data_IF_047195557015
#
_entry.id   IF_047195557015
#
_cell.length_a   1.000
_cell.length_b   1.000
_cell.length_c   1.000
_cell.angle_alpha   90.00
_cell.angle_beta   90.00
_cell.angle_gamma   90.00
#
_symmetry.space_group_name_H-M   'P 1'
#
loop_
_entity.id
_entity.type
_entity.pdbx_description
1 polymer ?
#
# COMPACT_ATOMS: atom_id res chain seq x y z
N UNK A 1 4.73 14.64 -68.78
CA UNK A 1 3.10 14.88 -68.00
C UNK A 1 2.40 14.09 -67.39
N UNK A 2 1.80 14.49 -66.08
CA UNK A 2 1.00 13.80 -65.65
C UNK A 2 1.49 12.70 -64.55
N UNK A 3 1.73 12.39 -62.86
CA UNK A 3 1.35 13.38 -62.45
C UNK A 3 1.18 13.18 -60.77
N UNK A 4 1.77 14.44 -60.00
CA UNK A 4 1.73 14.31 -58.38
C UNK A 4 0.68 13.64 -57.77
N UNK A 5 0.75 12.69 -56.67
CA UNK A 5 -0.38 12.76 -55.67
C UNK A 5 -0.35 10.71 -54.80
N UNK A 6 -0.33 10.55 -53.61
CA UNK A 6 -0.06 11.23 -52.60
C UNK A 6 1.22 10.57 -51.79
N UNK A 7 2.35 11.35 -51.40
CA UNK A 7 2.98 11.62 -50.35
C UNK A 7 2.43 12.40 -49.10
N UNK A 8 1.42 11.77 -48.41
CA UNK A 8 1.14 12.70 -47.15
C UNK A 8 0.76 11.31 -46.37
N UNK A 9 1.70 10.80 -45.14
CA UNK A 9 1.79 11.67 -44.17
C UNK A 9 1.91 10.42 -43.55
N UNK A 10 1.77 9.15 -43.32
CA UNK A 10 1.95 7.64 -42.36
C UNK A 10 2.51 8.51 -40.95
N UNK A 11 1.84 9.63 -40.63
CA UNK A 11 2.61 10.01 -39.37
C UNK A 11 2.07 10.22 -38.12
N UNK A 12 0.89 9.32 -38.05
CA UNK A 12 0.12 8.90 -37.03
C UNK A 12 0.19 8.21 -36.13
N UNK A 13 1.51 7.33 -35.99
CA UNK A 13 1.82 6.08 -35.44
C UNK A 13 2.75 6.41 -34.43
N UNK A 14 3.26 7.59 -34.12
CA UNK A 14 3.53 8.00 -32.80
C UNK A 14 2.90 8.82 -31.72
N UNK A 15 2.02 7.93 -30.86
CA UNK A 15 1.47 8.44 -30.19
C UNK A 15 1.71 7.62 -28.49
N UNK A 16 2.23 8.83 -27.84
CA UNK A 16 2.93 8.31 -26.71
C UNK A 16 2.61 6.91 -26.04
N UNK A 17 4.14 6.28 -25.77
CA UNK A 17 4.48 5.58 -25.22
C UNK A 17 4.69 6.40 -23.49
N UNK A 18 3.87 6.53 -22.71
CA UNK A 18 4.14 7.11 -21.72
C UNK A 18 4.91 5.83 -21.10
N UNK A 19 6.61 6.19 -21.03
CA UNK A 19 7.37 4.83 -20.20
C UNK A 19 6.69 5.39 -18.30
N UNK A 20 6.01 4.53 -18.23
CA UNK A 20 5.66 3.76 -16.91
C UNK A 20 6.52 3.65 -16.31
N UNK A 21 7.20 4.00 -15.09
CA UNK A 21 8.49 3.67 -14.16
C UNK A 21 7.74 2.53 -13.33
N UNK A 22 7.57 0.91 -13.47
CA UNK A 22 7.17 0.31 -12.70
C UNK A 22 8.26 0.34 -11.53
N UNK A 23 7.41 0.16 -10.22
CA UNK A 23 8.38 0.09 -9.00
C UNK A 23 7.94 -0.54 -7.84
N UNK A 24 7.90 -2.23 -7.93
CA UNK A 24 7.33 -2.79 -6.63
C UNK A 24 8.50 -3.04 -5.04
N UNK A 25 8.20 -2.55 -4.76
CA UNK A 25 8.91 -2.45 -3.25
C UNK A 25 9.37 -3.75 -2.26
N UNK A 26 8.42 -4.12 -2.48
CA UNK A 26 8.59 -5.28 -1.61
C UNK A 26 7.13 -6.14 -1.86
N UNK A 27 7.38 -7.65 -1.72
CA UNK A 27 6.15 -8.62 -1.58
C UNK A 27 4.99 -8.68 -0.34
N UNK A 28 5.66 -7.70 0.63
CA UNK A 28 5.18 -7.67 1.83
C UNK A 28 3.87 -6.47 1.71
N UNK A 29 3.32 -6.77 1.85
CA UNK A 29 1.72 -6.02 1.89
C UNK A 29 2.12 -4.85 2.88
N UNK A 30 2.27 -4.87 3.62
CA UNK A 30 2.59 -4.23 4.90
C UNK A 30 3.43 -2.95 4.78
N UNK A 31 4.61 -3.63 3.79
CA UNK A 31 6.05 -2.79 3.58
C UNK A 31 5.04 -1.80 2.31
N UNK A 32 4.60 -2.51 1.33
CA UNK A 32 3.78 -1.73 0.38
C UNK A 32 2.60 -0.60 1.10
N UNK A 33 2.44 -0.73 2.11
CA UNK A 33 1.05 0.15 3.04
C UNK A 33 2.10 1.36 3.49
N UNK A 34 3.27 0.99 3.84
CA UNK A 34 4.41 2.25 4.27
C UNK A 34 4.53 2.66 3.06
N UNK A 35 4.99 2.20 2.34
CA UNK A 35 5.66 2.86 1.14
C UNK A 35 4.33 3.91 0.37
N UNK A 36 3.18 3.37 0.54
CA UNK A 36 2.16 4.19 -0.15
C UNK A 36 1.91 5.18 0.82
N UNK A 37 2.51 5.21 2.03
CA UNK A 37 1.92 6.57 2.96
C UNK A 37 3.06 7.64 2.50
N UNK A 38 4.57 6.70 2.24
CA UNK A 38 5.31 7.59 2.76
C UNK A 38 5.58 8.55 1.02
N UNK A 39 4.97 8.37 0.08
CA UNK A 39 4.69 8.55 -1.35
C UNK A 39 3.95 9.88 -1.36
N UNK A 40 2.66 9.68 -0.42
CA UNK A 40 1.98 10.36 -0.31
C UNK A 40 2.33 11.73 0.61
N UNK A 41 3.35 11.20 1.90
CA UNK A 41 3.84 12.47 2.69
C UNK A 41 4.92 13.07 1.80
N UNK A 42 5.53 12.59 1.04
CA UNK A 42 6.72 13.40 -0.14
C UNK A 42 6.15 14.00 -1.38
N UNK A 43 4.40 13.96 -1.61
CA UNK A 43 3.81 14.72 -2.76
C UNK A 43 4.59 13.77 -3.80
N UNK A 44 4.70 12.66 -3.94
CA UNK A 44 5.20 12.10 -5.33
C UNK A 44 4.20 11.51 -5.62
N UNK A 45 3.51 11.84 -6.98
CA UNK A 45 2.27 11.20 -7.83
C UNK A 45 2.64 10.08 -7.89
N UNK A 46 1.53 8.93 -7.98
CA UNK A 46 1.85 7.32 -8.78
C UNK A 46 0.70 7.02 -9.22
N UNK A 47 0.16 5.97 -9.53
CA UNK A 47 -0.33 5.08 -10.07
C UNK A 47 -0.19 3.41 -9.43
N UNK A 48 -1.21 3.17 -9.04
CA UNK A 48 -1.04 1.91 -8.14
C UNK A 48 -1.69 0.65 -9.23
N UNK A 49 -0.84 -0.16 -8.89
CA UNK A 49 -1.78 -2.04 -9.99
C UNK A 49 -1.60 -2.79 -9.20
N UNK A 50 -2.12 -4.10 -9.32
CA UNK A 50 -1.58 -5.45 -8.52
C UNK A 50 -0.26 -6.12 -9.02
N UNK A 51 0.79 -5.07 -9.92
CA UNK A 51 1.88 -5.63 -10.04
C UNK A 51 2.69 -4.28 -9.40
N UNK A 52 2.21 -3.11 -9.17
CA UNK A 52 3.28 -2.35 -8.13
C UNK A 52 2.94 -0.91 -8.28
N UNK A 53 3.65 -0.33 -7.55
CA UNK A 53 3.63 1.27 -8.33
C UNK A 53 4.41 1.97 -9.12
N UNK A 54 3.62 2.72 -10.18
CA UNK A 54 3.95 3.50 -11.09
C UNK A 54 4.13 4.96 -11.65
N UNK A 55 5.09 5.52 -11.65
CA UNK A 55 5.67 6.78 -11.91
C UNK A 55 5.53 7.61 -13.14
N UNK A 56 5.04 8.35 -13.43
CA UNK A 56 4.74 9.12 -14.97
C UNK A 56 6.16 9.97 -15.33
N UNK A 57 7.14 10.53 -14.10
CA UNK A 57 8.37 10.86 -14.24
C UNK A 57 9.48 10.47 -13.35
N UNK A 58 10.39 10.03 -14.40
CA UNK A 58 11.54 9.59 -14.43
C UNK A 58 12.37 9.88 -13.16
N UNK A 59 12.51 11.43 -12.84
CA UNK A 59 13.49 12.19 -11.79
C UNK A 59 12.67 11.46 -10.22
N UNK A 60 11.30 11.06 -10.38
CA UNK A 60 10.80 10.55 -9.11
C UNK A 60 11.20 9.21 -8.88
N UNK A 61 11.98 8.50 -9.70
CA UNK A 61 12.47 7.55 -9.62
C UNK A 61 13.37 7.16 -8.02
N UNK A 62 14.33 7.99 -8.71
CA UNK A 62 15.58 8.04 -7.85
C UNK A 62 15.14 8.35 -5.92
N UNK A 63 13.96 9.24 -5.99
CA UNK A 63 13.24 9.97 -4.62
C UNK A 63 12.44 8.51 -4.19
N UNK A 64 12.04 7.56 -4.64
CA UNK A 64 11.52 6.30 -4.27
C UNK A 64 12.50 5.38 -4.00
N UNK A 65 13.71 4.97 -4.48
CA UNK A 65 14.59 3.84 -3.76
C UNK A 65 14.60 4.22 -1.92
N UNK A 66 15.09 5.54 -1.41
CA UNK A 66 15.29 5.59 -0.30
C UNK A 66 13.75 5.61 0.59
N UNK A 67 12.87 6.05 0.03
CA UNK A 67 11.81 5.36 0.79
C UNK A 67 10.96 4.38 0.71
N UNK A 68 11.76 3.14 -0.28
CA UNK A 68 11.40 1.59 -0.36
C UNK A 68 12.06 1.10 0.80
N UNK A 69 13.31 1.20 1.20
CA UNK A 69 14.68 1.23 1.45
C UNK A 69 13.98 1.58 3.43
N UNK A 70 13.05 2.56 3.69
CA UNK A 70 12.65 2.87 4.51
C UNK A 70 11.44 2.03 5.33
N UNK A 71 10.43 1.66 4.03
CA UNK A 71 9.30 1.36 3.99
C UNK A 71 9.50 -0.42 4.79
N UNK A 72 10.87 -1.26 3.98
CA UNK A 72 11.49 -2.47 3.91
C UNK A 72 11.57 -2.59 5.64
N UNK A 73 12.39 -1.68 6.12
CA UNK A 73 13.04 -0.94 7.75
C UNK A 73 12.14 -1.30 8.64
N UNK A 74 11.01 -0.83 8.17
CA UNK A 74 9.58 -0.01 9.19
C UNK A 74 9.46 -1.68 9.57
N UNK A 75 8.72 -2.65 8.37
CA UNK A 75 8.26 -4.11 8.67
C UNK A 75 9.37 -4.88 9.32
N UNK A 76 10.34 -5.01 9.11
CA UNK A 76 11.42 -5.56 10.28
C UNK A 76 11.05 -5.59 11.74
N UNK A 77 10.51 -4.64 12.49
CA UNK A 77 10.20 -4.84 13.65
C UNK A 77 8.19 -4.57 13.91
N UNK A 78 7.89 -5.45 12.92
CA UNK A 78 6.35 -6.16 12.59
C UNK A 78 5.67 -6.77 13.96
N UNK A 79 4.60 -6.26 14.63
CA UNK A 79 3.81 -7.26 15.42
C UNK A 79 2.57 -7.64 14.75
N UNK A 80 2.15 -8.63 15.33
CA UNK A 80 1.08 -9.37 15.03
C UNK A 80 0.00 -10.11 16.17
N UNK A 81 -1.46 -9.75 15.99
CA UNK A 81 -2.21 -10.05 16.77
C UNK A 81 -3.68 -10.63 16.26
N UNK A 82 -3.85 -12.00 16.52
CA UNK A 82 -5.12 -12.94 16.32
C UNK A 82 -5.96 -12.37 17.25
N UNK A 83 -7.32 -12.08 15.85
CA UNK A 83 -8.46 -12.47 16.41
C UNK A 83 -9.28 -13.75 16.52
N UNK A 84 -10.06 -13.96 17.58
CA UNK A 84 -10.61 -15.28 17.77
C UNK A 84 -12.30 -14.69 17.68
N UNK A 85 -12.89 -14.99 16.43
CA UNK A 85 -14.23 -14.86 16.69
C UNK A 85 -14.59 -13.46 15.87
N UNK A 86 -15.84 -13.98 14.82
CA UNK A 86 -16.40 -12.67 13.82
C UNK A 86 -17.31 -11.74 14.73
N UNK A 87 -17.42 -11.63 15.90
CA UNK A 87 -17.94 -10.44 16.98
C UNK A 87 -16.59 -9.66 17.18
N UNK A 88 -15.66 -10.60 17.72
CA UNK A 88 -14.23 -9.37 17.99
C UNK A 88 -13.77 -9.04 17.01
N UNK A 89 -13.74 -9.35 15.45
CA UNK A 89 -13.04 -9.48 13.86
C UNK A 89 -14.05 -7.63 13.65
N UNK A 90 -15.28 -7.27 14.09
CA UNK A 90 -15.91 -7.03 14.08
C UNK A 90 -15.95 -5.39 14.47
N UNK A 91 -16.12 -5.56 16.10
CA UNK A 91 -15.39 -4.55 16.33
C UNK A 91 -14.23 -3.59 16.40
N UNK A 92 -13.13 -4.77 16.75
CA UNK A 92 -11.75 -4.28 16.14
C UNK A 92 -11.66 -3.40 15.16
N UNK A 93 -11.85 -3.97 13.62
CA UNK A 93 -12.01 -3.31 12.58
C UNK A 93 -12.33 -2.08 12.32
N UNK A 94 -13.82 -1.77 13.12
CA UNK A 94 -14.49 -0.76 13.35
C UNK A 94 -13.77 0.67 13.72
N UNK A 95 -12.89 0.19 15.16
CA UNK A 95 -12.46 0.73 15.82
C UNK A 95 -10.90 1.01 15.42
N UNK A 96 -10.02 0.21 14.38
CA UNK A 96 -9.50 1.14 13.90
C UNK A 96 -9.01 1.73 12.50
N UNK A 97 -10.52 1.94 12.27
CA UNK A 97 -10.60 2.55 11.18
C UNK A 97 -10.91 3.83 11.26
N UNK A 98 -10.85 4.41 12.40
CA UNK A 98 -11.01 5.51 13.23
C UNK A 98 -9.29 6.11 14.08
N UNK A 99 -8.43 5.22 13.15
CA UNK A 99 -6.76 5.20 13.56
C UNK A 99 -6.48 5.55 12.58
N UNK A 100 -4.76 6.36 12.79
CA UNK A 100 -4.11 6.25 11.44
C UNK A 100 -2.93 5.02 11.65
N UNK A 101 -3.40 3.86 12.24
CA UNK A 101 -2.41 2.52 12.02
C UNK A 101 -2.84 2.30 10.91
N UNK A 102 -1.68 1.97 10.02
CA UNK A 102 -0.95 1.20 8.81
C UNK A 102 -0.91 -0.59 9.33
N UNK A 103 -1.49 -0.87 8.61
CA UNK A 103 -1.46 -2.41 9.29
C UNK A 103 -1.90 -3.47 7.46
N UNK A 104 -1.54 -4.54 7.73
CA UNK A 104 -2.31 -5.64 7.16
C UNK A 104 -3.51 -6.47 8.00
N UNK A 105 -4.22 -6.68 7.42
CA UNK A 105 -5.10 -7.41 7.62
C UNK A 105 -5.63 -8.69 6.71
N UNK A 106 -4.94 -9.85 7.41
CA UNK A 106 -5.31 -11.16 6.60
C UNK A 106 -5.94 -12.19 7.21
N UNK A 107 -6.29 -13.42 6.88
CA UNK A 107 -6.67 -14.13 7.52
C UNK A 107 -5.80 -16.12 7.61
N UNK A 108 -5.54 -16.33 8.66
CA UNK A 108 -5.12 -17.58 9.26
C UNK A 108 -5.54 -18.42 10.19
N UNK A 109 -5.96 -19.63 9.01
CA UNK A 109 -7.32 -20.59 9.70
C UNK A 109 -8.19 -19.65 9.66
N UNK A 110 -9.24 -19.91 11.12
CA UNK A 110 -10.50 -19.33 11.30
C UNK A 110 -10.49 -18.05 12.35
N UNK A 111 -9.05 -17.69 12.42
CA UNK A 111 -8.78 -16.31 12.71
C UNK A 111 -8.44 -14.97 11.83
N UNK A 112 -8.80 -14.12 12.22
CA UNK A 112 -8.25 -12.43 11.17
C UNK A 112 -6.94 -12.28 11.80
N UNK A 113 -5.62 -11.87 11.19
CA UNK A 113 -4.75 -11.75 11.81
C UNK A 113 -4.35 -10.24 11.15
N UNK A 114 -4.22 -9.09 12.30
CA UNK A 114 -3.51 -7.84 12.36
C UNK A 114 -2.09 -7.78 12.63
N UNK A 115 -1.47 -7.30 11.59
CA UNK A 115 0.26 -7.31 11.38
C UNK A 115 0.36 -5.89 11.13
N UNK A 116 1.26 -5.02 11.79
CA UNK A 116 1.21 -3.59 12.21
C UNK A 116 2.63 -3.17 12.43
N UNK A 117 3.51 -2.00 12.45
CA UNK A 117 4.84 -2.22 13.39
C UNK A 117 4.51 -2.18 14.35
N UNK A 118 5.58 -2.33 15.59
CA UNK A 118 5.43 -2.41 16.92
C UNK A 118 5.05 -0.88 17.62
N UNK A 119 5.61 0.53 16.84
CA UNK A 119 5.64 1.33 17.97
C UNK A 119 4.15 1.94 16.94
N UNK A 120 3.80 1.43 15.55
CA UNK A 120 2.52 2.03 15.43
C UNK A 120 1.59 1.01 16.45
N UNK A 121 1.79 0.18 16.46
CA UNK A 121 0.62 -0.58 17.16
C UNK A 121 0.56 -0.17 18.41
N UNK A 122 1.50 0.00 19.45
CA UNK A 122 1.85 0.66 20.89
C UNK A 122 1.04 2.02 20.43
N UNK A 123 1.27 3.29 19.65
CA UNK A 123 0.23 4.51 19.14
C UNK A 123 -0.82 4.39 19.21
N UNK A 124 -1.34 3.46 18.67
CA UNK A 124 -2.87 3.16 18.14
C UNK A 124 -3.59 2.06 19.39
N UNK A 125 -2.90 1.93 20.63
CA UNK A 125 -3.44 1.16 21.77
C UNK A 125 -3.50 -0.34 21.23
N UNK A 126 -3.21 -1.00 20.13
CA UNK A 126 -3.85 -2.07 19.59
C UNK A 126 -4.54 -2.94 20.49
N UNK A 127 -3.70 -3.42 21.32
CA UNK A 127 -4.05 -4.42 22.16
C UNK A 127 -5.23 -3.91 23.52
N UNK A 128 -5.01 -2.57 23.34
CA UNK A 128 -6.63 -2.05 24.60
C UNK A 128 -7.37 -2.32 23.59
N UNK A 129 -7.73 -2.09 21.63
CA UNK A 129 -8.95 -1.97 21.26
C UNK A 129 -9.39 -3.49 21.63
N UNK A 130 -8.26 -4.42 21.04
CA UNK A 130 -8.52 -5.42 21.29
C UNK A 130 -8.78 -6.23 22.75
N UNK A 131 -8.49 -5.96 23.31
CA UNK A 131 -9.13 -6.04 25.02
C UNK A 131 -10.57 -5.71 25.25
N UNK A 132 -11.21 -4.55 24.25
CA UNK A 132 -12.35 -3.91 24.42
C UNK A 132 -12.99 -4.92 23.47
N UNK A 133 -12.76 -5.47 22.28
CA UNK A 133 -13.64 -6.14 21.59
C UNK A 133 -14.12 -7.41 22.24
N UNK A 134 -12.88 -8.00 22.66
CA UNK A 134 -12.91 -9.16 23.49
C UNK A 134 -14.17 -8.98 25.22
N UNK A 135 -13.85 -8.31 25.67
CA UNK A 135 -14.88 -7.90 26.76
C UNK A 135 -16.12 -7.90 25.75
N UNK A 136 -16.42 -6.82 25.27
CA UNK A 136 -17.64 -6.70 24.48
C UNK A 136 -18.75 -8.15 23.56
N UNK A 137 -17.63 -9.05 23.58
CA UNK A 137 -18.23 -10.05 23.11
C UNK A 137 -18.53 -11.97 23.56
N UNK A 138 -17.69 -11.32 24.80
CA UNK A 138 -18.11 -12.41 25.79
C UNK A 138 -19.40 -11.72 26.92
N UNK A 139 -19.97 -11.18 27.01
CA UNK A 139 -21.10 -10.70 27.43
C UNK A 139 -22.62 -10.87 27.01
#
# INVERSE_FOLDING_TARGET
MKRLKYSLLSMLLLGCSDEEYGFKPSDDVLANNYFEQYLKDAGIPYSKNPDGFFLSDKNNIERMRPLASKANEKVLSTSSVRISGECEESIVMSMIKDTDLIYDWSSDGDAAVIRTNKADADRANLLGIISIAKRDCTD
#
